data_IF_179505345744
#
_entry.id   IF_179505345744
#
_cell.length_a   1.000
_cell.length_b   1.000
_cell.length_c   1.000
_cell.angle_alpha   90.00
_cell.angle_beta   90.00
_cell.angle_gamma   90.00
#
_symmetry.space_group_name_H-M   'P 1'
#
loop_
_entity.id
_entity.type
_entity.pdbx_description
1 polymer ?
#
# COMPACT_ATOMS: atom_id res chain seq x y z
N UNK A 1 -5.69 -5.47 29.15
CA UNK A 1 -4.97 -4.64 28.48
C UNK A 1 -6.17 -3.38 28.41
N UNK A 2 -7.23 -3.67 29.39
CA UNK A 2 -7.79 -2.83 29.48
C UNK A 2 -7.21 -1.41 30.92
N UNK A 3 -6.78 -2.11 31.58
CA UNK A 3 -5.85 -1.43 32.83
C UNK A 3 -4.68 -0.58 32.10
N UNK A 4 -4.60 -0.32 31.16
CA UNK A 4 -3.55 0.42 30.68
C UNK A 4 -3.88 1.92 29.83
N UNK A 5 -5.36 1.60 30.25
CA UNK A 5 -6.11 3.03 30.10
C UNK A 5 -6.86 3.61 31.67
N UNK A 6 -6.85 2.86 32.42
CA UNK A 6 -7.75 3.26 33.48
C UNK A 6 -6.79 4.42 34.30
N UNK A 7 -5.50 5.23 33.76
CA UNK A 7 -4.65 6.34 34.46
C UNK A 7 -4.61 6.89 33.59
N UNK A 8 -5.37 7.49 32.36
CA UNK A 8 -5.19 8.21 31.22
C UNK A 8 -6.06 9.41 31.99
N UNK A 9 -5.08 10.34 32.10
CA UNK A 9 -6.20 11.73 31.71
C UNK A 9 -7.23 12.03 30.79
N UNK A 10 -8.09 12.79 30.90
CA UNK A 10 -9.13 12.15 30.09
C UNK A 10 -9.03 13.20 28.29
N UNK A 11 -8.05 13.92 28.57
CA UNK A 11 -7.31 14.70 27.36
C UNK A 11 -6.40 13.61 27.02
N UNK A 12 -5.09 13.01 27.11
CA UNK A 12 -4.74 12.12 26.38
C UNK A 12 -5.91 10.92 25.52
N UNK A 13 -6.99 10.26 26.84
CA UNK A 13 -8.10 9.97 26.30
C UNK A 13 -8.89 10.12 25.15
N UNK A 14 -9.23 11.49 24.75
CA UNK A 14 -9.28 12.31 23.92
C UNK A 14 -8.32 11.80 22.30
N UNK A 15 -7.48 12.30 22.56
CA UNK A 15 -6.48 12.74 21.64
C UNK A 15 -5.81 10.90 21.06
N UNK A 16 -6.02 10.18 21.56
CA UNK A 16 -5.71 8.79 21.55
C UNK A 16 -6.63 8.07 20.59
N UNK A 17 -8.21 8.41 21.11
CA UNK A 17 -8.92 8.47 20.00
C UNK A 17 -8.75 9.16 18.71
N UNK A 18 -8.63 10.26 18.78
CA UNK A 18 -8.12 11.53 17.62
C UNK A 18 -7.35 10.70 16.61
N UNK A 19 -6.09 10.08 17.07
CA UNK A 19 -4.66 9.81 16.47
C UNK A 19 -4.95 7.98 15.73
N UNK A 20 -6.56 6.92 16.92
CA UNK A 20 -7.02 5.87 16.04
C UNK A 20 -7.93 6.31 15.29
N UNK A 21 -8.89 7.69 14.83
CA UNK A 21 -9.43 7.97 14.15
C UNK A 21 -8.60 8.59 12.43
N UNK A 22 -7.83 9.19 13.02
CA UNK A 22 -6.71 9.64 11.92
C UNK A 22 -5.94 8.37 10.98
N UNK A 23 -5.58 7.46 11.73
CA UNK A 23 -5.46 6.09 11.36
C UNK A 23 -6.29 5.08 10.30
N UNK A 24 -7.60 5.03 11.17
CA UNK A 24 -8.53 4.49 10.30
C UNK A 24 -8.78 5.03 8.91
N UNK A 25 -8.93 6.34 8.74
CA UNK A 25 -9.18 6.81 7.84
C UNK A 25 -8.06 7.25 6.94
N UNK A 26 -6.57 7.12 7.12
CA UNK A 26 -5.56 6.83 6.10
C UNK A 26 -5.64 5.47 5.69
N UNK A 27 -6.23 4.45 6.53
CA UNK A 27 -5.84 3.22 5.88
C UNK A 27 -7.29 2.80 4.76
N UNK A 28 -8.18 3.80 5.48
CA UNK A 28 -9.59 3.52 4.26
C UNK A 28 -8.82 4.14 3.26
N UNK A 29 -8.80 5.48 3.01
CA UNK A 29 -7.80 6.03 1.74
C UNK A 29 -6.89 4.92 0.71
N UNK A 30 -6.01 4.72 1.69
CA UNK A 30 -5.00 3.72 1.28
C UNK A 30 -5.49 2.78 0.63
N UNK A 31 -7.10 2.17 1.16
CA UNK A 31 -7.31 1.00 0.61
C UNK A 31 -8.24 1.27 -0.64
N UNK A 32 -8.50 2.33 -0.95
CA UNK A 32 -9.09 2.80 -2.40
C UNK A 32 -7.88 3.30 -3.46
N UNK A 33 -7.03 3.35 -3.29
CA UNK A 33 -5.72 3.13 -4.39
C UNK A 33 -5.12 1.95 -4.48
N UNK A 34 -4.90 0.90 -3.15
CA UNK A 34 -4.26 -0.42 -3.56
C UNK A 34 -5.59 -1.14 -4.14
N UNK A 35 -6.99 -1.07 -3.81
CA UNK A 35 -7.95 -2.17 -4.66
C UNK A 35 -8.04 -1.95 -5.99
N UNK A 36 -7.56 -0.50 -6.85
CA UNK A 36 -7.68 -0.24 -7.50
C UNK A 36 -6.43 -1.42 -8.38
N UNK A 37 -5.21 -1.32 -7.44
CA UNK A 37 -4.57 -2.19 -8.13
C UNK A 37 -4.45 -3.80 -8.62
N UNK A 38 -5.45 -4.27 -7.58
CA UNK A 38 -5.69 -5.62 -7.58
C UNK A 38 -7.13 -6.14 -8.31
N UNK A 39 -7.63 -5.08 -8.65
CA UNK A 39 -8.78 -5.12 -9.10
C UNK A 39 -8.80 -4.70 -10.47
N UNK A 40 -8.11 -4.01 -11.46
CA UNK A 40 -8.48 -3.44 -12.94
C UNK A 40 -8.44 -4.52 -13.68
N UNK A 41 -7.32 -5.64 -13.51
CA UNK A 41 -7.46 -6.48 -14.59
C UNK A 41 -8.38 -7.37 -14.46
N UNK A 42 -9.05 -7.99 -13.52
CA UNK A 42 -9.86 -8.71 -13.57
C UNK A 42 -11.60 -7.72 -14.02
N UNK A 43 -11.49 -6.58 -13.57
CA UNK A 43 -13.12 -5.90 -14.23
C UNK A 43 -12.88 -5.52 -15.52
N UNK A 44 -11.44 -4.46 -16.19
CA UNK A 44 -10.96 -4.09 -17.28
C UNK A 44 -11.29 -5.33 -18.52
N UNK A 45 -10.87 -7.00 -18.20
CA UNK A 45 -11.51 -8.18 -18.76
C UNK A 45 -12.36 -8.61 -18.80
N UNK A 46 -13.32 -8.24 -18.24
CA UNK A 46 -14.76 -8.42 -17.57
C UNK A 46 -14.75 -9.93 -16.88
N UNK A 47 -13.93 -10.29 -16.35
CA UNK A 47 -14.04 -12.03 -16.03
C UNK A 47 -14.73 -11.58 -14.37
N UNK A 48 -15.18 -10.69 -14.10
CA UNK A 48 -16.01 -10.82 -12.68
C UNK A 48 -16.70 -9.00 -13.25
N UNK A 49 -17.75 -9.34 -12.16
CA UNK A 49 -18.79 -8.03 -11.53
C UNK A 49 -18.12 -7.22 -10.66
N UNK A 50 -17.80 -5.86 -10.96
CA UNK A 50 -17.34 -4.37 -10.15
C UNK A 50 -17.32 -4.90 -8.85
N UNK A 51 -18.17 -5.18 -8.53
CA UNK A 51 -18.82 -4.96 -6.76
C UNK A 51 -18.60 -6.32 -6.23
N UNK A 52 -18.05 -7.74 -6.95
CA UNK A 52 -17.56 -8.64 -6.15
C UNK A 52 -16.22 -8.69 -6.42
N UNK A 53 -15.09 -7.96 -7.30
CA UNK A 53 -14.23 -7.99 -7.28
C UNK A 53 -13.99 -7.13 -6.36
N UNK A 54 -14.12 -6.00 -5.84
CA UNK A 54 -14.18 -5.30 -4.77
C UNK A 54 -13.70 -5.64 -3.09
N UNK A 55 -15.73 -6.37 -3.45
CA UNK A 55 -15.31 -7.60 -1.88
C UNK A 55 -14.41 -8.51 -1.78
N UNK A 56 -13.85 -9.12 -3.27
CA UNK A 56 -12.78 -10.00 -2.82
C UNK A 56 -11.39 -9.22 -2.64
N UNK A 57 -11.39 -8.39 -2.97
CA UNK A 57 -10.37 -7.54 -2.50
C UNK A 57 -10.00 -6.89 -1.07
N UNK A 58 -11.02 -6.84 -0.77
CA UNK A 58 -11.36 -6.32 1.00
C UNK A 58 -10.92 -7.52 1.80
N UNK A 59 -11.47 -8.56 1.18
CA UNK A 59 -10.99 -10.01 1.90
C UNK A 59 -9.73 -10.17 1.79
N UNK A 60 -9.16 -10.69 0.93
CA UNK A 60 -7.68 -10.72 0.81
C UNK A 60 -6.88 -9.57 1.19
N UNK A 61 -6.98 -8.62 0.82
CA UNK A 61 -6.16 -7.52 1.93
C UNK A 61 -6.04 -7.82 3.17
N UNK A 62 -7.26 -8.17 4.00
CA UNK A 62 -7.90 -7.96 5.21
C UNK A 62 -6.67 -9.62 5.75
N UNK A 63 -6.96 -10.43 4.90
CA UNK A 63 -6.41 -11.90 5.12
C UNK A 63 -5.05 -11.58 4.89
N UNK A 64 -4.56 -10.90 4.17
CA UNK A 64 -2.67 -10.30 3.92
C UNK A 64 -2.45 -10.27 4.79
N UNK A 65 -3.39 -9.56 5.63
CA UNK A 65 -2.41 -8.73 6.86
C UNK A 65 -2.61 -9.50 8.30
N UNK A 66 -3.58 -10.39 8.24
CA UNK A 66 -3.46 -11.35 9.25
C UNK A 66 -2.70 -12.43 8.84
N UNK A 67 -2.22 -13.07 7.91
CA UNK A 67 -1.19 -14.21 7.54
C UNK A 67 0.42 -13.71 7.52
N UNK A 68 0.47 -12.33 7.06
CA UNK A 68 1.45 -11.75 6.54
C UNK A 68 2.38 -11.42 7.86
N UNK A 69 1.58 -10.43 8.98
CA UNK A 69 2.14 -10.44 9.95
C UNK A 69 2.68 -8.68 10.27
N UNK A 70 3.34 -8.95 11.38
CA UNK A 70 3.38 -7.13 11.57
C UNK A 70 4.71 -6.95 11.22
N UNK A 71 5.78 -7.63 10.22
CA UNK A 71 7.29 -7.32 9.83
C UNK A 71 6.73 -6.01 8.98
N UNK A 72 6.50 -5.21 8.25
CA UNK A 72 5.94 -4.59 7.66
C UNK A 72 5.54 -3.25 8.99
N UNK A 73 5.06 -3.55 9.37
CA UNK A 73 4.34 -2.49 10.53
C UNK A 73 6.36 -2.16 11.43
N UNK A 74 6.41 -3.43 11.98
CA UNK A 74 7.68 -2.86 12.36
C UNK A 74 9.16 -2.09 11.72
N UNK A 75 9.28 -2.60 10.70
CA UNK A 75 10.19 -1.82 9.78
C UNK A 75 9.76 -0.09 9.43
N UNK A 76 8.64 -0.12 9.77
CA UNK A 76 7.65 1.29 9.31
C UNK A 76 8.39 1.91 11.08
N UNK A 77 7.72 1.38 12.04
CA UNK A 77 8.12 1.69 13.26
C UNK A 77 9.41 2.06 14.11
N UNK A 78 10.47 1.32 13.07
CA UNK A 78 11.66 1.54 13.53
C UNK A 78 12.41 2.37 12.38
N UNK A 79 11.03 3.23 11.43
CA UNK A 79 11.92 4.41 11.08
C UNK A 79 11.21 5.81 11.43
N UNK A 80 10.51 5.28 12.49
CA UNK A 80 10.52 6.68 12.94
C UNK A 80 11.05 7.47 13.90
N UNK A 81 11.18 8.86 13.76
CA UNK A 81 12.49 9.67 14.94
C UNK A 81 12.35 9.11 16.22
N UNK A 82 13.76 8.99 17.12
CA UNK A 82 14.01 8.58 18.20
C UNK A 82 12.75 9.42 19.10
N UNK A 83 12.66 10.89 19.26
CA UNK A 83 12.50 11.96 19.44
C UNK A 83 10.91 11.48 19.80
N UNK A 84 10.44 11.16 18.07
CA UNK A 84 8.56 10.83 18.74
C UNK A 84 8.82 9.77 19.46
N UNK A 85 9.15 8.51 19.75
CA UNK A 85 9.19 7.20 20.49
C UNK A 85 9.52 7.50 21.15
N UNK A 86 10.02 8.59 22.24
CA UNK A 86 10.75 8.49 24.27
C UNK A 86 9.52 9.81 24.04
N UNK A 87 8.77 10.34 22.99
CA UNK A 87 7.96 11.56 24.01
C UNK A 87 6.13 11.23 23.38
N UNK A 88 6.23 10.50 22.84
CA UNK A 88 4.84 9.66 22.33
C UNK A 88 3.51 10.03 23.61
N UNK A 89 3.75 10.31 24.71
CA UNK A 89 2.74 11.08 25.78
C UNK A 89 2.78 12.67 25.93
N UNK A 90 3.93 13.11 25.03
CA UNK A 90 3.69 14.67 25.61
C UNK A 90 3.34 15.34 24.03
N UNK A 91 2.91 17.16 24.12
CA UNK A 91 2.13 17.60 23.69
C UNK A 91 3.02 17.64 22.15
N UNK A 92 4.62 17.74 22.26
CA UNK A 92 5.44 17.42 20.94
C UNK A 92 5.22 15.87 20.25
N UNK A 93 5.42 15.13 20.68
CA UNK A 93 4.88 14.14 20.03
C UNK A 93 3.70 13.51 19.48
N UNK A 94 2.70 14.36 20.30
CA UNK A 94 1.27 14.26 19.64
C UNK A 94 1.11 15.43 18.70
N UNK A 95 1.49 16.13 18.14
CA UNK A 95 2.00 17.00 17.33
C UNK A 95 2.18 16.44 15.66
N UNK A 96 3.78 16.03 16.62
CA UNK A 96 4.49 15.79 15.18
C UNK A 96 3.07 13.89 14.36
N UNK A 97 2.76 13.22 15.33
CA UNK A 97 1.60 12.01 14.97
C UNK A 97 0.73 12.67 13.77
N UNK A 98 0.34 13.69 14.47
CA UNK A 98 -0.66 14.56 13.70
C UNK A 98 0.03 15.07 12.26
N UNK A 99 0.63 15.83 12.88
CA UNK A 99 1.37 16.40 11.54
C UNK A 99 1.54 15.25 10.22
N UNK A 100 1.84 14.17 10.62
CA UNK A 100 2.97 13.45 9.94
C UNK A 100 1.46 12.85 9.23
N UNK A 101 0.55 12.48 10.08
CA UNK A 101 -0.86 11.18 9.37
C UNK A 101 -1.82 12.14 8.38
N UNK A 102 -2.07 13.83 8.47
CA UNK A 102 -2.78 14.30 8.26
C UNK A 102 -1.86 15.03 6.84
N UNK A 103 -0.30 15.33 6.74
CA UNK A 103 -0.03 15.52 5.76
C UNK A 103 0.17 13.95 4.88
N UNK A 104 -0.26 12.35 5.01
CA UNK A 104 -0.36 12.26 4.01
C UNK A 104 -1.76 11.29 3.96
N UNK A 105 -2.62 12.01 4.83
CA UNK A 105 -4.14 11.65 4.32
C UNK A 105 -4.58 12.91 3.39
N UNK A 106 -3.90 14.02 3.14
CA UNK A 106 -3.74 14.97 2.84
C UNK A 106 -3.83 14.95 0.92
N UNK A 107 -2.53 14.48 1.23
CA UNK A 107 -1.76 13.91 -0.45
C UNK A 107 -2.25 13.03 -1.05
N UNK A 108 -2.40 11.73 0.14
CA UNK A 108 -3.24 10.09 -0.48
C UNK A 108 -4.99 10.80 -1.15
N UNK A 109 -5.45 11.36 -0.54
CA UNK A 109 -6.88 12.02 -0.82
C UNK A 109 -6.54 12.64 -2.46
N UNK A 110 -5.84 13.96 -1.92
CA UNK A 110 -5.52 15.07 -3.55
C UNK A 110 -5.21 14.31 -4.48
N UNK A 111 -4.55 12.89 -4.44
CA UNK A 111 -3.89 12.19 -5.56
C UNK A 111 -4.85 11.05 -6.40
N UNK A 112 -5.94 10.73 -5.09
CA UNK A 112 -6.86 9.75 -5.36
C UNK A 112 -8.32 10.86 -6.40
N UNK A 113 -8.32 12.09 -5.40
CA UNK A 113 -9.64 12.99 -6.10
C UNK A 113 -8.78 13.60 -8.11
N UNK A 114 -7.49 13.41 -8.05
CA UNK A 114 -7.05 13.45 -9.38
C UNK A 114 -6.94 12.44 -10.39
N UNK A 115 -6.95 11.50 -9.65
CA UNK A 115 -7.09 9.79 -10.15
C UNK A 115 -5.85 9.79 -10.72
N UNK A 116 -4.70 10.64 -10.07
CA UNK A 116 -3.16 9.67 -10.44
C UNK A 116 -2.86 8.87 -9.29
N UNK A 117 -2.10 7.68 -10.19
CA UNK A 117 -1.70 6.34 -9.13
C UNK A 117 -0.53 6.93 -8.48
N UNK A 118 -0.80 6.75 -7.03
CA UNK A 118 0.31 7.16 -5.86
C UNK A 118 0.52 6.11 -5.42
N UNK A 119 1.77 6.07 -4.55
CA UNK A 119 2.18 4.94 -3.69
C UNK A 119 1.68 5.75 -2.14
N UNK A 120 0.97 5.02 -1.47
CA UNK A 120 0.54 5.59 0.32
C UNK A 120 2.14 5.34 0.56
N UNK A 121 2.78 4.00 0.47
CA UNK A 121 3.77 3.79 1.62
C UNK A 121 4.81 4.60 0.87
N UNK A 122 5.23 5.33 0.03
CA UNK A 122 5.79 6.76 -0.32
C UNK A 122 5.56 7.72 0.19
N UNK A 123 4.17 7.86 0.46
CA UNK A 123 3.62 8.98 1.03
C UNK A 123 3.72 9.37 2.76
N UNK A 124 3.75 8.18 3.27
CA UNK A 124 4.26 7.71 4.64
C UNK A 124 5.24 8.21 4.85
N UNK A 125 6.44 7.63 4.30
CA UNK A 125 7.89 7.60 4.24
C UNK A 125 8.12 8.86 4.40
N UNK A 126 7.87 9.71 2.90
CA UNK A 126 7.79 10.66 3.01
C UNK A 126 7.39 11.87 4.32
N UNK A 127 6.48 11.43 4.91
CA UNK A 127 5.98 12.41 6.06
C UNK A 127 6.54 12.10 7.09
N UNK A 128 6.63 10.40 7.53
CA UNK A 128 8.01 10.39 8.16
C UNK A 128 9.38 11.34 8.80
N UNK A 129 9.70 11.01 7.29
CA UNK A 129 11.25 11.91 6.79
C UNK A 129 10.64 13.69 7.24
N UNK A 130 9.64 14.22 6.75
CA UNK A 130 9.45 15.64 6.77
C UNK A 130 9.22 15.78 8.68
N UNK A 131 8.40 15.41 9.10
CA UNK A 131 8.13 15.55 10.76
C UNK A 131 9.80 15.07 11.43
N UNK A 132 10.78 14.06 10.83
CA UNK A 132 11.60 14.09 11.52
C UNK A 132 12.93 15.55 11.42
N UNK A 133 12.71 15.77 10.03
CA UNK A 133 13.63 16.64 9.34
C UNK A 133 13.28 17.98 10.05
N UNK A 134 11.46 18.35 10.25
CA UNK A 134 11.44 19.83 11.20
C UNK A 134 11.80 19.47 12.59
N UNK A 135 11.44 18.21 13.36
CA UNK A 135 11.78 18.37 14.44
C UNK A 135 13.37 18.36 14.69
N UNK A 136 14.35 17.95 14.01
CA UNK A 136 15.87 18.68 14.29
C UNK A 136 16.16 19.68 13.99
N UNK A 137 15.65 20.43 12.93
CA UNK A 137 15.55 22.24 13.21
C UNK A 137 15.05 22.72 13.86
N UNK A 138 14.09 22.32 14.67
CA UNK A 138 13.39 23.00 16.00
C UNK A 138 13.90 22.69 17.03
N UNK A 139 14.99 21.15 17.03
CA UNK A 139 15.87 20.93 18.34
C UNK A 139 17.38 21.34 18.36
N UNK A 140 17.54 21.74 17.06
CA UNK A 140 18.96 22.25 17.04
C UNK A 140 19.77 20.98 16.76
N UNK A 141 18.94 19.90 16.67
CA UNK A 141 20.30 18.55 16.80
C UNK A 141 20.05 18.04 14.97
N UNK A 142 21.30 17.17 15.01
CA UNK A 142 21.63 16.96 13.73
C UNK A 142 20.90 16.05 13.04
N UNK A 143 19.86 16.30 11.59
CA UNK A 143 19.38 15.39 10.93
C UNK A 143 19.50 13.49 11.09
N UNK A 144 21.17 13.69 10.61
CA UNK A 144 22.08 11.82 10.81
C UNK A 144 21.10 11.85 12.21
N UNK A 145 21.46 12.43 13.00
CA UNK A 145 21.18 11.54 14.84
C UNK A 145 19.62 11.73 14.91
N UNK A 146 18.32 12.35 14.24
CA UNK A 146 17.17 12.47 13.89
C UNK A 146 16.52 11.60 13.46
N UNK A 147 17.17 10.63 11.90
CA UNK A 147 16.42 10.18 11.42
C UNK A 147 17.50 8.92 11.33
N UNK A 148 16.78 7.25 11.32
CA UNK A 148 17.13 6.42 10.81
C UNK A 148 17.84 6.18 9.47
N UNK A 149 18.78 7.02 9.32
CA UNK A 149 19.61 6.84 7.68
C UNK A 149 19.51 5.51 7.32
N UNK A 150 20.46 4.83 8.18
CA UNK A 150 20.39 3.17 7.49
C UNK A 150 19.34 2.77 6.93
N UNK A 151 18.11 2.51 7.88
CA UNK A 151 17.02 2.16 8.04
C UNK A 151 16.13 3.00 6.52
N UNK A 152 16.39 4.10 6.38
CA UNK A 152 15.65 4.77 5.32
C UNK A 152 16.13 4.53 4.31
N UNK A 153 17.41 4.50 3.99
CA UNK A 153 18.48 3.65 3.09
C UNK A 153 17.36 2.42 2.20
N UNK A 154 18.01 1.44 3.51
CA UNK A 154 17.29 -0.14 3.45
C UNK A 154 15.81 -0.25 2.41
N UNK A 155 14.88 0.89 3.17
CA UNK A 155 13.63 0.73 2.84
C UNK A 155 13.67 1.67 1.13
N UNK A 156 14.52 2.74 0.70
CA UNK A 156 13.97 3.32 -0.30
C UNK A 156 14.69 2.31 -1.25
N UNK A 157 15.66 1.35 -0.95
CA UNK A 157 16.48 0.54 -1.25
C UNK A 157 15.44 -0.38 -2.36
N UNK A 158 14.90 -1.30 -1.17
CA UNK A 158 13.71 -2.35 -1.35
C UNK A 158 12.61 -1.55 -2.53
N UNK A 159 12.05 -0.18 -2.42
CA UNK A 159 11.33 0.67 -3.15
C UNK A 159 11.65 0.63 -4.42
N UNK A 160 13.24 0.06 -4.37
CA UNK A 160 13.61 0.51 -6.52
C UNK A 160 14.01 -0.93 -6.54
N UNK A 161 14.18 -1.39 -5.79
CA UNK A 161 14.44 -3.22 -6.07
C UNK A 161 13.29 -4.02 -6.36
N UNK A 162 11.64 -3.79 -5.91
CA UNK A 162 10.60 -4.57 -5.66
C UNK A 162 10.03 -4.03 -7.25
N UNK A 163 9.85 -3.15 -8.04
CA UNK A 163 9.42 -3.21 -9.26
C UNK A 163 10.20 -4.11 -10.31
N UNK A 164 11.48 -3.74 -10.22
CA UNK A 164 12.48 -4.43 -10.90
C UNK A 164 12.14 -6.29 -11.17
N UNK A 165 12.33 -6.55 -10.08
CA UNK A 165 11.69 -8.27 -9.48
C UNK A 165 10.76 -8.10 -10.11
N UNK A 166 9.34 -7.28 -9.39
CA UNK A 166 8.24 -7.58 -10.02
C UNK A 166 8.05 -7.94 -11.47
N UNK A 167 8.46 -7.34 -12.58
CA UNK A 167 8.82 -7.28 -13.88
C UNK A 167 9.46 -8.26 -14.48
N UNK A 168 10.86 -8.65 -13.47
CA UNK A 168 11.46 -10.19 -13.99
C UNK A 168 10.68 -11.09 -13.77
N UNK A 169 9.70 -11.43 -12.90
CA UNK A 169 8.75 -12.31 -12.40
C UNK A 169 7.71 -12.85 -13.09
N UNK A 170 6.97 -11.53 -13.19
CA UNK A 170 6.04 -11.30 -14.24
C UNK A 170 6.08 -12.02 -15.93
N UNK A 171 7.34 -11.19 -16.70
CA UNK A 171 8.20 -11.52 -17.51
C UNK A 171 8.37 -13.12 -17.87
N UNK A 172 9.08 -13.46 -16.66
CA UNK A 172 9.42 -15.09 -16.56
C UNK A 172 8.44 -15.94 -16.90
N UNK A 173 7.40 -15.76 -15.66
CA UNK A 173 5.79 -16.05 -15.69
C UNK A 173 5.22 -16.28 -17.73
N UNK A 174 5.44 -14.69 -18.04
CA UNK A 174 4.61 -14.64 -19.50
C UNK A 174 5.34 -15.41 -20.59
N UNK A 175 6.68 -15.86 -20.11
CA UNK A 175 7.32 -16.43 -21.27
C UNK A 175 7.50 -17.90 -21.00
N UNK A 176 7.43 -18.65 -19.97
CA UNK A 176 7.07 -19.92 -19.56
C UNK A 176 5.89 -20.04 -20.46
N UNK A 177 5.14 -19.35 -19.24
CA UNK A 177 2.92 -19.95 -20.19
C UNK A 177 3.18 -19.95 -21.79
N UNK A 178 4.17 -18.58 -22.05
CA UNK A 178 3.77 -18.96 -23.92
C UNK A 178 4.95 -20.17 -24.41
N UNK A 179 6.27 -20.30 -23.70
CA UNK A 179 6.38 -21.74 -23.99
C UNK A 179 5.89 -23.19 -23.97
N UNK A 180 4.94 -23.00 -23.21
CA UNK A 180 4.48 -24.80 -22.75
C UNK A 180 3.05 -24.21 -23.55
N UNK A 181 2.32 -23.24 -23.74
CA UNK A 181 1.12 -22.71 -24.48
C UNK A 181 0.73 -22.95 -25.73
N UNK A 182 2.26 -22.75 -26.49
CA UNK A 182 2.58 -22.11 -27.67
C UNK A 182 2.19 -23.23 -28.90
N UNK A 183 1.58 -24.52 -28.50
CA UNK A 183 1.58 -25.68 -29.05
C UNK A 183 0.36 -25.74 -28.99
N UNK A 184 -0.80 -25.82 -28.40
CA UNK A 184 -1.95 -26.27 -27.82
C UNK A 184 -3.09 -25.57 -28.59
N UNK A 185 -4.43 -26.47 -29.05
CA UNK A 185 -5.09 -25.98 -30.13
C UNK A 185 -5.99 -24.77 -29.01
N UNK A 186 -5.71 -24.56 -27.82
CA UNK A 186 -6.41 -23.32 -27.41
C UNK A 186 -6.10 -22.32 -27.63
N UNK A 187 -4.65 -22.23 -27.82
CA UNK A 187 -4.01 -20.83 -28.23
C UNK A 187 -4.33 -20.73 -29.70
N UNK A 188 -4.32 -21.26 -30.50
CA UNK A 188 -5.04 -21.23 -31.94
C UNK A 188 -6.56 -20.51 -31.79
N UNK A 189 -7.25 -21.42 -31.05
CA UNK A 189 -8.48 -20.70 -30.49
C UNK A 189 -8.59 -19.40 -30.03
N UNK A 190 -7.47 -18.68 -29.31
CA UNK A 190 -8.22 -17.63 -28.62
C UNK A 190 -7.60 -16.46 -29.51
N UNK A 191 -6.75 -16.62 -30.98
CA UNK A 191 -6.76 -15.79 -31.93
C UNK A 191 -7.51 -16.07 -33.45
N UNK A 192 -8.63 -16.83 -33.17
CA UNK A 192 -9.27 -16.89 -34.68
C UNK A 192 -10.48 -16.20 -33.97
N UNK A 193 -11.12 -15.20 -35.09
CA UNK A 193 -12.34 -14.79 -34.66
C UNK A 193 -13.27 -15.85 -35.37
N UNK A 194 -14.96 -16.18 -34.77
CA UNK A 194 -15.51 -16.61 -35.10
C UNK A 194 -15.75 -17.15 -36.71
N UNK A 195 -15.49 -16.06 -37.57
CA UNK A 195 -15.78 -16.26 -39.04
C UNK A 195 -14.53 -17.42 -39.33
N UNK A 196 -13.46 -17.32 -38.71
CA UNK A 196 -12.10 -17.94 -38.92
C UNK A 196 -12.30 -19.48 -38.67
N UNK A 197 -13.18 -19.47 -37.07
CA UNK A 197 -12.74 -20.53 -36.40
C UNK A 197 -14.38 -21.56 -37.39
N UNK A 198 -15.21 -20.69 -37.94
CA UNK A 198 -16.13 -21.47 -38.33
C UNK A 198 -15.82 -21.91 -39.65
N UNK A 199 -14.49 -21.34 -40.70
CA UNK A 199 -14.34 -22.18 -41.77
C UNK A 199 -13.49 -23.13 -41.16
N UNK A 200 -12.47 -23.23 -40.61
CA UNK A 200 -11.19 -24.03 -39.84
C UNK A 200 -12.51 -25.42 -38.76
N UNK A 201 -12.89 -25.14 -38.28
CA UNK A 201 -13.52 -25.76 -36.80
C UNK A 201 -14.60 -26.46 -37.19
N UNK A 202 -15.53 -25.59 -37.65
CA UNK A 202 -17.03 -25.98 -38.52
C UNK A 202 -18.03 -25.48 -36.86
N UNK A 203 -17.07 -24.76 -35.92
CA UNK A 203 -18.29 -24.17 -35.12
C UNK A 203 -17.89 -22.49 -35.01
N UNK A 204 -19.10 -21.84 -35.08
CA UNK A 204 -19.31 -20.76 -35.00
C UNK A 204 -19.23 -20.12 -33.24
N UNK A 205 -19.42 -20.69 -31.96
CA UNK A 205 -19.69 -20.17 -31.12
C UNK A 205 -18.27 -20.40 -30.19
N UNK A 206 -17.85 -18.87 -29.58
CA UNK A 206 -16.56 -19.18 -28.76
C UNK A 206 -16.52 -20.32 -27.50
N UNK A 207 -15.74 -20.70 -26.84
CA UNK A 207 -15.56 -21.89 -26.23
C UNK A 207 -16.28 -20.92 -25.03
#
# INVERSE_FOLDING_TARGET
>A
MLHLFAGLDLHTGLLLLLALAFVLFYEAINGFHDTANAVATVIYTRAMRSQLAVVMAAVFNFLGVLLGGLSVAYAIVHMLPTDLLLNMGSSHGLAMVFSMLLAAIIWNLGTWYFGLPASSSHTLIGAIIGIGLTNALMTGTSVVDALNIPKVLSIFGSLIVSPIVGLVFAGGLIFLLRRYWSGTKKRARIHLTPAEREKKDGKKKPP
#
